data_IF_182245127178
#
_entry.id   IF_182245127178
#
_cell.length_a   1.000
_cell.length_b   1.000
_cell.length_c   1.000
_cell.angle_alpha   90.00
_cell.angle_beta   90.00
_cell.angle_gamma   90.00
#
_symmetry.space_group_name_H-M   'P 1'
#
loop_
_entity.id
_entity.type
_entity.pdbx_description
1 polymer ?
#
# COMPACT_ATOMS: atom_id res chain seq x y z
N UNK A 1 -10.25 -9.81 -4.87
CA UNK A 1 -10.70 -8.71 -5.82
C UNK A 1 -10.05 -8.12 -7.03
N UNK A 2 -8.80 -7.30 -7.15
CA UNK A 2 -8.13 -7.27 -7.69
C UNK A 2 -7.76 -8.00 -9.11
N UNK A 3 -7.15 -9.23 -8.49
CA UNK A 3 -6.86 -10.10 -9.69
C UNK A 3 -7.24 -10.37 -10.48
N UNK A 4 -9.04 -10.64 -9.72
CA UNK A 4 -10.33 -11.54 -10.69
C UNK A 4 -10.64 -10.38 -11.46
N UNK A 5 -10.46 -8.85 -10.79
CA UNK A 5 -11.01 -7.94 -12.40
C UNK A 5 -9.69 -7.74 -13.00
N UNK A 6 -8.44 -8.23 -12.89
CA UNK A 6 -7.72 -7.79 -13.96
C UNK A 6 -7.74 -8.84 -14.94
N UNK A 7 -7.87 -10.47 -14.33
CA UNK A 7 -8.66 -11.11 -15.06
C UNK A 7 -9.34 -11.42 -15.82
N UNK A 8 -10.83 -10.30 -15.51
CA UNK A 8 -11.98 -10.31 -16.81
C UNK A 8 -11.42 -9.50 -17.28
N UNK A 9 -10.59 -8.46 -16.93
CA UNK A 9 -10.42 -6.67 -18.06
C UNK A 9 -9.29 -7.74 -19.40
N UNK A 10 -8.38 -8.53 -19.01
CA UNK A 10 -7.57 -9.26 -19.49
C UNK A 10 -7.88 -10.09 -20.80
N UNK A 11 -9.17 -10.77 -20.04
CA UNK A 11 -9.67 -11.31 -21.50
C UNK A 11 -11.11 -11.10 -21.78
N UNK A 12 -11.43 -9.61 -21.65
CA UNK A 12 -12.43 -8.77 -22.21
C UNK A 12 -11.83 -7.76 -23.34
N UNK A 13 -10.56 -7.60 -22.91
CA UNK A 13 -9.39 -6.88 -24.17
C UNK A 13 -8.40 -7.09 -25.00
N UNK A 14 -8.77 -9.01 -24.95
CA UNK A 14 -7.74 -9.98 -25.68
C UNK A 14 -5.89 -9.51 -25.04
N UNK A 15 -5.75 -9.11 -24.11
CA UNK A 15 -4.45 -8.52 -23.21
C UNK A 15 -3.32 -10.22 -23.64
N UNK A 16 -2.15 -9.67 -24.15
CA UNK A 16 -1.15 -10.61 -24.38
C UNK A 16 -0.91 -11.41 -23.08
N UNK A 17 -0.16 -12.41 -22.97
CA UNK A 17 0.16 -12.87 -21.48
C UNK A 17 1.42 -12.36 -20.68
N UNK A 18 2.05 -11.04 -21.24
CA UNK A 18 3.12 -10.68 -21.06
C UNK A 18 2.18 -8.98 -20.13
N UNK A 19 1.30 -8.87 -20.60
CA UNK A 19 1.22 -7.89 -19.92
C UNK A 19 -0.17 -8.37 -18.71
N UNK A 20 -1.04 -9.50 -18.69
CA UNK A 20 -1.60 -10.15 -17.64
C UNK A 20 -0.23 -10.01 -16.39
N UNK A 21 0.74 -10.61 -16.93
CA UNK A 21 2.06 -10.54 -16.16
C UNK A 21 2.53 -9.23 -15.42
N UNK A 22 2.68 -8.36 -16.14
CA UNK A 22 3.12 -6.85 -15.66
C UNK A 22 1.62 -6.26 -14.74
N UNK A 23 0.72 -6.45 -15.37
CA UNK A 23 -0.55 -6.13 -14.13
C UNK A 23 -0.51 -6.60 -12.99
N UNK A 24 -0.62 -7.76 -13.02
CA UNK A 24 0.05 -9.05 -12.07
C UNK A 24 1.21 -8.11 -10.91
N UNK A 25 2.16 -7.97 -11.61
CA UNK A 25 3.02 -7.35 -10.77
C UNK A 25 2.90 -5.97 -10.36
N UNK A 26 2.19 -5.10 -10.88
CA UNK A 26 1.09 -3.57 -10.81
C UNK A 26 0.35 -3.87 -9.38
N UNK A 27 -0.43 -5.37 -9.22
CA UNK A 27 -0.96 -5.18 -8.28
C UNK A 27 0.08 -5.78 -6.56
N UNK A 28 1.17 -5.96 -6.90
CA UNK A 28 1.90 -6.54 -5.62
C UNK A 28 2.55 -4.63 -5.47
N UNK A 29 2.98 -4.36 -6.12
CA UNK A 29 3.36 -3.06 -6.26
C UNK A 29 2.37 -1.82 -5.38
N UNK A 30 1.17 -2.02 -5.73
CA UNK A 30 -0.14 -1.45 -4.81
C UNK A 30 -0.50 -2.53 -3.53
N UNK A 31 -0.13 -3.12 -3.31
CA UNK A 31 -0.22 -4.26 -2.18
C UNK A 31 0.61 -3.61 -1.02
N UNK A 32 2.20 -3.68 -1.90
CA UNK A 32 3.07 -3.09 -0.90
C UNK A 32 3.14 -1.59 -0.03
N UNK A 33 2.80 -0.63 -1.54
CA UNK A 33 2.44 0.73 -1.01
C UNK A 33 1.02 0.64 0.36
N UNK A 34 0.40 0.03 -0.12
CA UNK A 34 -1.02 0.07 1.09
C UNK A 34 -0.58 -0.52 2.46
N UNK A 35 0.45 -1.52 1.98
CA UNK A 35 0.57 -1.95 3.48
C UNK A 35 1.88 -0.98 4.51
N UNK A 36 2.69 -0.67 3.52
CA UNK A 36 3.67 0.80 4.37
C UNK A 36 2.92 2.25 4.73
N UNK A 37 1.72 2.54 4.08
CA UNK A 37 1.08 3.54 4.37
C UNK A 37 -0.05 2.78 5.50
N UNK A 38 -0.38 1.92 5.29
CA UNK A 38 -1.22 1.41 6.54
C UNK A 38 -1.02 0.65 7.48
N UNK A 39 0.44 0.04 7.66
CA UNK A 39 1.28 0.63 8.95
C UNK A 39 1.75 1.38 9.41
N UNK A 40 1.99 2.71 8.88
CA UNK A 40 2.32 3.57 9.18
C UNK A 40 1.19 4.32 10.07
N UNK A 41 -0.06 4.43 9.43
CA UNK A 41 -1.29 5.00 9.71
C UNK A 41 -1.91 4.26 11.21
N UNK A 42 -2.12 2.94 11.40
CA UNK A 42 -1.97 2.26 12.46
C UNK A 42 -0.87 2.45 13.29
N UNK A 43 -0.17 2.44 13.39
CA UNK A 43 0.99 3.21 14.28
C UNK A 43 0.94 4.35 14.73
N UNK A 44 0.14 5.49 13.76
CA UNK A 44 -0.01 7.04 14.43
C UNK A 44 -1.37 7.03 14.62
N UNK A 45 -2.41 6.03 15.13
CA UNK A 45 -3.35 6.51 15.57
C UNK A 45 -3.92 5.61 16.06
N UNK A 46 -3.48 4.93 17.39
CA UNK A 46 -4.24 3.87 18.44
C UNK A 46 -5.69 3.96 19.06
N UNK A 47 -6.17 2.91 18.51
CA UNK A 47 -7.82 2.87 19.29
C UNK A 47 -7.56 2.04 20.04
N UNK A 48 -8.02 2.47 21.34
CA UNK A 48 -8.76 1.70 22.64
C UNK A 48 -9.99 1.14 21.91
N UNK A 49 -9.61 -0.29 22.06
CA UNK A 49 -10.69 -1.59 22.12
C UNK A 49 -11.06 -1.77 23.58
N UNK A 50 -12.78 -1.83 24.05
CA UNK A 50 -12.61 -2.14 25.01
C UNK A 50 -12.59 -3.53 25.43
N UNK A 51 -11.94 -3.89 26.93
CA UNK A 51 -12.15 -5.33 27.06
C UNK A 51 -13.85 -6.18 26.72
N UNK A 52 -13.59 -7.21 26.24
CA UNK A 52 -15.36 -7.69 25.56
C UNK A 52 -16.14 -6.90 24.76
N UNK A 53 -15.46 -6.29 23.98
CA UNK A 53 -16.15 -5.81 22.73
C UNK A 53 -15.15 -5.05 21.93
N UNK A 54 -15.37 -5.61 20.51
CA UNK A 54 -14.60 -5.11 19.39
C UNK A 54 -15.20 -3.72 18.85
N UNK A 55 -16.26 -2.69 19.23
CA UNK A 55 -16.42 -1.77 19.19
C UNK A 55 -15.22 -0.85 19.87
N UNK A 56 -14.48 0.27 18.97
CA UNK A 56 -13.62 1.49 19.49
C UNK A 56 -14.28 2.29 20.86
N UNK A 57 -13.93 2.48 21.82
CA UNK A 57 -14.73 2.88 22.81
C UNK A 57 -15.18 4.52 22.87
N UNK A 58 -14.01 5.61 22.24
CA UNK A 58 -14.26 6.85 21.83
C UNK A 58 -12.92 6.84 20.69
N UNK A 59 -13.72 7.15 19.50
CA UNK A 59 -12.25 7.32 17.96
C UNK A 59 -12.03 8.91 18.67
N UNK A 60 -10.61 9.43 18.41
CA UNK A 60 -10.75 10.86 18.71
C UNK A 60 -11.01 11.55 17.42
N UNK A 61 -11.57 12.54 17.27
CA UNK A 61 -12.18 13.21 16.07
C UNK A 61 -11.09 13.74 14.84
N UNK A 62 -9.79 13.62 16.09
CA UNK A 62 -8.66 13.70 14.96
C UNK A 62 -8.16 12.69 14.27
N UNK A 63 -8.61 11.21 15.04
CA UNK A 63 -8.25 10.26 14.04
C UNK A 63 -8.82 10.14 12.82
N UNK A 64 -10.37 10.15 13.25
CA UNK A 64 -11.24 10.33 11.83
C UNK A 64 -10.90 11.00 11.23
N UNK A 65 -10.85 12.52 11.24
CA UNK A 65 -10.13 13.37 10.26
C UNK A 65 -9.13 12.35 9.50
N UNK A 66 -8.50 12.64 10.04
CA UNK A 66 -6.96 11.78 9.36
C UNK A 66 -6.80 10.54 8.55
N UNK A 67 -8.08 9.50 8.91
CA UNK A 67 -8.29 8.45 8.39
C UNK A 67 -8.73 9.24 6.79
N UNK A 68 -9.81 9.95 6.86
CA UNK A 68 -10.61 10.50 6.01
C UNK A 68 -10.08 10.99 5.05
N UNK A 69 -8.68 12.34 5.32
CA UNK A 69 -7.74 12.74 4.86
C UNK A 69 -7.34 11.79 3.62
N UNK A 70 -6.58 10.34 4.68
CA UNK A 70 -5.64 9.75 3.93
C UNK A 70 -6.71 8.80 2.96
N UNK A 71 -7.88 8.53 3.10
CA UNK A 71 -8.60 7.53 2.86
C UNK A 71 -8.76 8.63 1.02
N UNK A 72 -9.04 9.80 0.97
CA UNK A 72 -9.58 10.91 -0.06
C UNK A 72 -7.69 11.06 -0.67
N UNK A 73 -6.68 10.91 -0.06
CA UNK A 73 -4.96 10.52 -0.78
C UNK A 73 -5.06 9.13 -1.40
N UNK A 74 -5.92 8.23 -1.05
CA UNK A 74 -5.33 6.88 -1.26
C UNK A 74 -5.16 6.74 -3.13
N UNK A 75 -5.89 7.28 -4.11
CA UNK A 75 -5.54 7.42 -5.30
C UNK A 75 -3.88 7.81 -6.07
N UNK A 76 -3.33 8.97 -4.83
CA UNK A 76 -2.68 9.40 -5.04
C UNK A 76 -1.43 8.79 -5.13
N UNK A 77 -1.44 8.10 -3.79
CA UNK A 77 -0.55 7.24 -3.34
C UNK A 77 -0.47 5.97 -4.28
N UNK A 78 -1.14 5.53 -4.62
CA UNK A 78 -1.32 4.47 -5.93
C UNK A 78 -0.97 4.74 -6.98
N UNK A 79 -0.74 5.96 -7.43
CA UNK A 79 -0.01 6.86 -8.81
C UNK A 79 1.43 6.17 -9.35
N UNK A 80 1.94 5.74 -8.69
CA UNK A 80 3.29 5.22 -8.69
C UNK A 80 3.47 3.93 -9.04
N UNK A 81 1.93 2.93 -9.20
CA UNK A 81 1.67 1.56 -10.08
C UNK A 81 1.64 1.85 -11.39
N UNK A 82 1.00 3.20 -11.42
CA UNK A 82 0.77 3.48 -13.15
C UNK A 82 1.69 3.67 -13.84
N UNK A 83 3.06 4.08 -13.14
CA UNK A 83 4.20 4.25 -14.05
C UNK A 83 4.74 3.23 -14.86
N UNK A 84 4.47 2.21 -15.04
CA UNK A 84 4.64 1.11 -15.51
C UNK A 84 3.44 0.84 -16.97
N UNK A 85 2.38 1.12 -16.98
CA UNK A 85 1.39 1.54 -17.93
C UNK A 85 1.86 2.40 -18.75
N UNK A 86 1.94 3.77 -18.30
CA UNK A 86 2.27 5.07 -19.14
C UNK A 86 3.71 4.85 -19.52
N UNK A 87 5.05 4.23 -19.35
CA UNK A 87 5.82 3.77 -19.70
C UNK A 87 5.84 2.80 -20.80
N UNK A 88 5.41 1.98 -21.11
CA UNK A 88 4.57 1.21 -21.80
C UNK A 88 3.93 1.37 -22.95
N UNK A 89 3.06 2.49 -22.87
CA UNK A 89 2.60 3.41 -23.69
C UNK A 89 3.07 4.12 -24.98
N UNK A 90 4.49 4.84 -23.75
CA UNK A 90 5.34 5.81 -24.28
C UNK A 90 6.32 5.20 -25.44
N UNK A 91 6.76 3.89 -24.53
CA UNK A 91 7.56 2.66 -25.18
C UNK A 91 7.05 2.68 -26.54
N UNK A 92 5.65 2.06 -26.39
CA UNK A 92 5.00 1.45 -27.69
C UNK A 92 4.91 2.40 -28.70
N UNK A 93 4.62 3.66 -28.40
CA UNK A 93 4.22 4.60 -29.50
C UNK A 93 5.85 5.23 -30.39
N UNK A 94 7.19 5.18 -29.38
CA UNK A 94 8.43 5.19 -30.18
C UNK A 94 9.05 3.99 -30.98
N UNK A 95 8.42 2.74 -30.59
CA UNK A 95 8.52 1.64 -31.40
C UNK A 95 9.70 0.92 -31.13
N UNK A 96 10.08 1.43 -29.93
CA UNK A 96 11.38 1.31 -29.37
C UNK A 96 11.37 -0.29 -29.06
N UNK A 97 10.70 -0.91 -28.03
CA UNK A 97 10.13 -1.88 -27.53
C UNK A 97 8.76 -1.99 -27.78
N UNK A 98 8.06 -3.69 -27.42
CA UNK A 98 6.61 -3.35 -27.34
C UNK A 98 5.91 -3.06 -26.34
N UNK A 99 4.71 -2.38 -26.12
CA UNK A 99 4.77 -1.63 -24.65
C UNK A 99 4.42 -2.52 -24.20
N UNK A 100 4.09 -3.84 -24.15
CA UNK A 100 3.56 -5.04 -23.33
C UNK A 100 5.22 -5.08 -22.59
N UNK A 101 6.31 -5.02 -22.87
CA UNK A 101 7.55 -5.67 -22.65
C UNK A 101 7.84 -4.39 -21.75
N UNK A 102 7.94 -3.00 -21.98
CA UNK A 102 7.98 -1.75 -21.77
C UNK A 102 7.51 -1.74 -20.79
N UNK A 103 6.51 -2.04 -20.49
CA UNK A 103 5.58 -2.13 -19.30
C UNK A 103 6.24 -2.99 -18.18
N UNK A 104 6.11 -4.09 -18.38
CA UNK A 104 6.51 -5.26 -17.19
C UNK A 104 8.23 -4.75 -16.88
N UNK A 105 9.14 -4.34 -17.66
CA UNK A 105 10.48 -4.02 -17.40
C UNK A 105 10.32 -2.68 -16.14
N UNK A 106 9.70 -2.01 -16.70
CA UNK A 106 9.46 -0.92 -15.33
C UNK A 106 8.84 -1.29 -14.37
N UNK A 107 7.77 -2.09 -14.32
CA UNK A 107 7.00 -1.96 -13.08
C UNK A 107 7.49 -3.42 -12.55
N UNK A 108 8.58 -3.89 -12.88
CA UNK A 108 9.41 -4.94 -12.15
C UNK A 108 10.67 -3.79 -11.52
N UNK A 109 10.91 -3.20 -12.03
CA UNK A 109 12.30 -2.04 -11.63
C UNK A 109 11.54 -1.30 -10.46
N UNK A 110 10.16 -0.55 -10.72
CA UNK A 110 9.51 -0.05 -9.72
C UNK A 110 9.14 -0.99 -8.70
N UNK A 111 8.44 -2.49 -8.63
CA UNK A 111 8.40 -3.57 -7.85
C UNK A 111 9.56 -3.47 -6.77
N UNK A 112 11.02 -3.73 -7.50
CA UNK A 112 12.64 -4.09 -6.57
C UNK A 112 12.40 -2.46 -5.86
N UNK A 113 11.94 -1.18 -6.06
CA UNK A 113 12.24 0.14 -5.58
C UNK A 113 11.71 -0.04 -4.60
N UNK A 114 9.93 -0.30 -5.03
CA UNK A 114 9.26 -0.11 -3.63
C UNK A 114 9.49 -1.32 -3.08
N UNK A 115 9.61 -2.74 -2.62
CA UNK A 115 10.46 -3.25 -2.03
C UNK A 115 11.03 -3.16 -1.20
N UNK A 116 12.53 -2.20 -1.89
CA UNK A 116 13.46 -1.71 -1.05
C UNK A 116 13.04 -0.60 0.13
N UNK A 117 12.04 0.06 -0.41
CA UNK A 117 11.67 1.16 0.29
C UNK A 117 11.13 0.60 1.68
N UNK A 118 10.32 -0.32 1.55
CA UNK A 118 9.10 -1.09 2.06
C UNK A 118 10.37 -1.74 3.57
N UNK A 119 11.56 -2.54 2.78
CA UNK A 119 12.29 -2.93 3.46
C UNK A 119 12.98 -2.03 4.69
N UNK A 120 13.23 -0.99 3.93
CA UNK A 120 13.84 0.22 4.85
C UNK A 120 13.02 0.47 6.04
N UNK A 121 11.81 0.61 5.26
CA UNK A 121 10.83 1.42 6.08
C UNK A 121 10.68 0.10 7.79
N UNK A 122 10.52 -1.12 7.49
CA UNK A 122 9.96 -2.00 8.83
C UNK A 122 11.06 -1.65 10.05
N UNK A 123 11.98 -1.47 9.59
CA UNK A 123 13.05 -0.66 10.99
C UNK A 123 12.56 0.42 11.49
N UNK A 124 12.48 1.35 11.22
CA UNK A 124 12.17 2.53 11.69
C UNK A 124 10.23 2.36 12.74
N UNK A 125 9.47 1.74 11.52
CA UNK A 125 8.01 1.35 11.71
C UNK A 125 8.15 0.55 13.15
N UNK A 126 9.07 -0.53 13.51
CA UNK A 126 9.16 -1.34 14.76
C UNK A 126 9.60 -0.66 15.80
N UNK A 127 10.59 0.06 15.77
CA UNK A 127 10.79 0.86 16.58
C UNK A 127 9.69 1.77 17.14
N UNK A 128 9.33 2.28 16.16
CA UNK A 128 7.69 3.37 16.48
C UNK A 128 6.89 2.04 17.15
N UNK A 129 6.63 0.93 16.91
CA UNK A 129 5.82 0.17 17.53
C UNK A 129 6.44 -0.33 19.06
N UNK A 130 7.33 -0.04 19.03
CA UNK A 130 8.20 -0.72 20.27
C UNK A 130 7.66 0.48 21.32
N UNK A 131 8.27 1.61 20.72
CA UNK A 131 8.26 3.05 21.84
C UNK A 131 6.96 3.39 22.68
N UNK A 132 5.45 2.68 21.42
CA UNK A 132 4.29 2.93 21.78
C UNK A 132 3.92 2.00 22.41
N UNK A 133 4.17 0.87 22.34
CA UNK A 133 3.55 -0.47 23.48
C UNK A 133 4.24 0.33 24.78
N UNK A 134 6.08 0.42 24.78
CA UNK A 134 5.86 0.82 26.65
C UNK A 134 5.29 1.64 26.63
N UNK A 135 4.36 2.79 26.25
CA UNK A 135 4.22 3.85 26.47
C UNK A 135 2.89 3.37 27.20
N UNK A 136 2.20 2.48 26.54
CA UNK A 136 0.84 1.90 27.17
C UNK A 136 0.86 1.46 28.28
N UNK A 137 2.23 0.63 28.06
CA UNK A 137 2.45 -0.48 29.02
C UNK A 137 2.52 0.80 30.88
N UNK A 138 3.39 1.29 30.84
CA UNK A 138 3.83 2.47 31.52
C UNK A 138 2.50 3.21 31.57
N UNK A 139 1.57 3.63 31.64
CA UNK A 139 0.28 4.50 31.56
C UNK A 139 -0.73 3.54 32.36
N UNK A 140 -0.38 1.96 31.83
CA UNK A 140 -1.60 0.88 32.80
C UNK A 140 -1.34 0.50 34.05
N UNK A 141 0.44 0.61 34.10
CA UNK A 141 0.46 0.07 35.50
C UNK A 141 0.70 1.81 36.46
N UNK A 142 0.77 2.89 36.27
CA UNK A 142 0.13 4.03 37.27
C UNK A 142 -0.91 4.02 37.46
N UNK A 143 -1.96 3.36 36.51
CA UNK A 143 -3.15 3.69 37.21
C UNK A 143 -3.80 2.81 38.12
N UNK A 144 -2.71 1.33 38.55
CA UNK A 144 -2.53 0.40 39.81
C UNK A 144 -2.17 0.46 40.35
N UNK A 145 -1.39 1.80 40.64
CA UNK A 145 -0.79 2.26 42.59
C UNK A 145 -1.64 3.19 43.31
#
# INVERSE_FOLDING_TARGET
>A
LGILIQLAVALFLGMSAIECLAGFVQVFIAVIILCGIGNGISIMMPFRVNVGSLKPTKVPVKNVLMIMVITLMMPIFLLPALLGPIAGLLLGISGVVTGAVGNLMVSGALLLAVAVVYCLTLKPLGRLLAERELRILDTVTVEVE
#
